data_IF_390741154809
#
_entry.id   IF_390741154809
#
_cell.length_a   1.000
_cell.length_b   1.000
_cell.length_c   1.000
_cell.angle_alpha   90.00
_cell.angle_beta   90.00
_cell.angle_gamma   90.00
#
_symmetry.space_group_name_H-M   'P 1'
#
loop_
_entity.id
_entity.type
_entity.pdbx_description
1 polymer ?
2 non-polymer ?
3 non-polymer ?
4 water ?
#
# COMPACT_ATOMS: atom_id res chain seq x y z
N UNK A 2 18.85 19.47 -17.66
CA UNK A 2 19.77 18.34 -18.01
C UNK A 2 19.09 17.33 -18.98
N UNK A 3 19.85 16.35 -19.48
CA UNK A 3 19.30 15.33 -20.37
C UNK A 3 19.09 14.02 -19.61
N UNK A 4 18.36 13.10 -20.22
CA UNK A 4 18.29 11.74 -19.71
C UNK A 4 19.61 11.02 -19.88
N UNK A 5 19.95 10.10 -18.97
CA UNK A 5 21.21 9.39 -19.12
C UNK A 5 21.24 8.53 -20.38
N UNK A 6 22.42 8.33 -20.91
CA UNK A 6 22.55 7.61 -22.17
C UNK A 6 22.08 6.16 -22.10
N UNK A 7 22.37 5.50 -20.98
CA UNK A 7 21.95 4.09 -20.82
C UNK A 7 20.41 3.96 -20.82
N UNK A 8 19.70 4.97 -20.33
CA UNK A 8 18.24 4.92 -20.33
C UNK A 8 17.69 5.09 -21.75
N UNK A 9 18.10 6.20 -22.37
CA UNK A 9 17.82 6.52 -23.76
C UNK A 9 18.16 5.35 -24.69
N UNK A 10 19.17 4.57 -24.35
CA UNK A 10 19.49 3.41 -25.17
C UNK A 10 18.33 2.46 -25.32
N UNK A 11 17.63 2.25 -24.21
CA UNK A 11 16.57 1.25 -24.12
C UNK A 11 15.13 1.77 -24.22
N UNK A 12 14.95 3.05 -23.92
CA UNK A 12 13.63 3.65 -23.79
C UNK A 12 13.51 4.97 -24.55
N UNK A 13 12.31 5.25 -25.05
CA UNK A 13 11.93 6.55 -25.57
C UNK A 13 11.02 7.21 -24.56
N UNK A 14 11.48 8.35 -24.05
CA UNK A 14 10.80 9.08 -23.00
C UNK A 14 9.69 9.93 -23.58
N UNK A 15 8.61 10.07 -22.81
CA UNK A 15 7.43 10.78 -23.27
C UNK A 15 6.91 11.65 -22.12
N UNK A 16 5.60 11.72 -21.95
CA UNK A 16 4.95 12.73 -21.10
C UNK A 16 5.00 12.40 -19.61
N UNK A 17 4.79 13.42 -18.80
CA UNK A 17 4.69 13.28 -17.36
C UNK A 17 3.32 12.70 -17.03
N UNK A 18 3.30 11.71 -16.13
CA UNK A 18 2.05 11.11 -15.67
C UNK A 18 1.67 11.71 -14.32
N UNK A 19 2.66 11.90 -13.46
CA UNK A 19 2.48 12.60 -12.19
C UNK A 19 3.80 13.19 -11.73
N UNK A 20 3.79 13.79 -10.53
CA UNK A 20 4.98 14.43 -9.94
C UNK A 20 5.52 13.62 -8.74
N UNK A 24 10.71 13.94 -6.86
CA UNK A 24 9.82 12.92 -7.40
C UNK A 24 9.15 13.31 -8.71
N UNK A 25 9.01 12.35 -9.61
CA UNK A 25 8.26 12.54 -10.88
C UNK A 25 8.07 11.19 -11.60
N UNK A 26 6.89 10.96 -12.19
CA UNK A 26 6.64 9.73 -12.97
C UNK A 26 6.37 10.06 -14.45
N UNK A 27 7.11 9.40 -15.35
CA UNK A 27 7.03 9.66 -16.78
C UNK A 27 6.55 8.46 -17.62
N UNK A 28 5.80 8.73 -18.68
CA UNK A 28 5.50 7.69 -19.67
C UNK A 28 6.72 7.47 -20.55
N UNK A 29 7.02 6.21 -20.83
CA UNK A 29 8.11 5.85 -21.73
C UNK A 29 7.74 4.61 -22.51
N UNK A 30 8.51 4.34 -23.57
CA UNK A 30 8.32 3.19 -24.41
C UNK A 30 9.58 2.36 -24.45
N UNK A 31 9.44 1.07 -24.16
CA UNK A 31 10.54 0.18 -24.26
C UNK A 31 10.79 -0.05 -25.75
N UNK A 32 12.00 0.30 -26.20
CA UNK A 32 12.37 0.20 -27.60
C UNK A 32 12.19 -1.21 -28.16
N UNK A 33 12.70 -2.21 -27.45
CA UNK A 33 12.65 -3.61 -27.92
C UNK A 33 11.23 -4.14 -28.14
N UNK A 34 10.28 -3.78 -27.28
CA UNK A 34 8.92 -4.31 -27.36
C UNK A 34 7.87 -3.32 -27.88
N UNK A 35 8.21 -2.04 -27.95
CA UNK A 35 7.26 -0.97 -28.26
C UNK A 35 6.05 -0.93 -27.33
N UNK A 36 6.28 -1.30 -26.06
CA UNK A 36 5.25 -1.29 -25.02
C UNK A 36 5.50 -0.14 -24.05
N UNK A 37 4.42 0.32 -23.44
CA UNK A 37 4.47 1.41 -22.52
C UNK A 37 4.99 0.93 -21.20
N UNK A 38 5.78 1.78 -20.55
CA UNK A 38 6.28 1.57 -19.21
C UNK A 38 6.14 2.90 -18.47
N UNK A 39 6.35 2.88 -17.16
CA UNK A 39 6.36 4.09 -16.35
C UNK A 39 7.76 4.18 -15.81
N UNK A 40 8.26 5.40 -15.70
CA UNK A 40 9.61 5.62 -15.20
C UNK A 40 9.55 6.62 -14.06
N UNK A 41 9.87 6.15 -12.86
CA UNK A 41 9.89 7.01 -11.69
C UNK A 41 11.29 7.60 -11.57
N UNK A 42 11.35 8.92 -11.54
CA UNK A 42 12.57 9.67 -11.34
C UNK A 42 12.58 10.16 -9.88
N UNK A 43 13.59 9.75 -9.13
CA UNK A 43 13.82 10.23 -7.77
C UNK A 43 15.12 11.01 -7.82
N UNK A 44 15.04 12.31 -7.53
CA UNK A 44 16.20 13.19 -7.69
C UNK A 44 17.20 12.99 -6.56
N UNK A 45 18.46 13.39 -6.83
CA UNK A 45 19.47 13.54 -5.80
C UNK A 45 19.84 15.02 -5.70
N UNK A 61 18.89 4.45 0.81
CA UNK A 61 18.03 3.27 0.68
C UNK A 61 17.05 3.25 -0.52
N UNK A 62 17.37 4.00 -1.58
CA UNK A 62 16.71 3.75 -2.87
C UNK A 62 17.32 2.44 -3.34
N UNK A 63 18.59 2.29 -2.99
CA UNK A 63 19.36 1.07 -3.25
C UNK A 63 18.60 -0.14 -2.71
N UNK A 64 18.15 -0.05 -1.46
CA UNK A 64 17.51 -1.19 -0.82
C UNK A 64 16.00 -1.28 -1.12
N UNK A 65 15.38 -0.15 -1.46
CA UNK A 65 14.04 -0.21 -2.03
C UNK A 65 14.08 -1.07 -3.29
N UNK A 66 15.11 -0.89 -4.12
CA UNK A 66 15.29 -1.75 -5.30
C UNK A 66 15.43 -3.23 -4.93
N UNK A 67 16.26 -3.53 -3.94
CA UNK A 67 16.48 -4.92 -3.56
C UNK A 67 15.20 -5.51 -3.00
N UNK A 68 14.49 -4.75 -2.17
CA UNK A 68 13.19 -5.21 -1.69
C UNK A 68 12.26 -5.55 -2.85
N UNK A 69 12.12 -4.63 -3.80
CA UNK A 69 11.20 -4.83 -4.92
C UNK A 69 11.63 -5.95 -5.89
N UNK A 70 12.94 -6.14 -6.05
CA UNK A 70 13.42 -7.25 -6.89
C UNK A 70 12.96 -8.59 -6.35
N UNK A 71 12.90 -8.72 -5.03
CA UNK A 71 12.68 -10.04 -4.46
C UNK A 71 11.21 -10.34 -4.22
N UNK A 72 10.34 -9.32 -4.29
CA UNK A 72 8.92 -9.52 -3.99
C UNK A 72 8.17 -9.88 -5.26
N UNK A 73 7.26 -10.84 -5.15
CA UNK A 73 6.55 -11.35 -6.33
C UNK A 73 5.09 -11.61 -6.00
N UNK A 74 4.27 -10.57 -6.15
CA UNK A 74 2.85 -10.64 -5.84
C UNK A 74 2.08 -9.76 -6.83
N UNK A 75 0.92 -10.25 -7.29
CA UNK A 75 0.21 -9.51 -8.35
C UNK A 75 -0.34 -8.14 -7.90
N UNK A 76 -0.42 -7.89 -6.60
CA UNK A 76 -0.82 -6.58 -6.09
C UNK A 76 0.34 -5.77 -5.51
N UNK A 77 1.55 -6.10 -5.95
CA UNK A 77 2.74 -5.31 -5.61
C UNK A 77 3.48 -4.99 -6.89
N UNK A 78 3.80 -3.71 -7.05
CA UNK A 78 4.46 -3.21 -8.25
C UNK A 78 5.78 -3.94 -8.47
N UNK A 79 6.07 -4.35 -9.71
CA UNK A 79 7.34 -5.01 -10.07
C UNK A 79 8.26 -4.05 -10.80
N UNK A 80 9.55 -4.19 -10.57
CA UNK A 80 10.52 -3.33 -11.20
C UNK A 80 11.07 -4.03 -12.44
N UNK A 81 11.13 -3.31 -13.56
CA UNK A 81 11.66 -3.83 -14.83
C UNK A 81 13.13 -3.45 -15.04
N UNK A 82 13.58 -2.34 -14.47
CA UNK A 82 14.90 -1.84 -14.73
C UNK A 82 15.21 -0.68 -13.78
N UNK A 83 16.49 -0.35 -13.65
CA UNK A 83 16.94 0.68 -12.74
C UNK A 83 18.23 1.35 -13.25
N UNK A 84 18.25 2.68 -13.24
CA UNK A 84 19.44 3.43 -13.60
C UNK A 84 19.79 4.42 -12.49
N UNK A 85 21.02 4.30 -12.01
CA UNK A 85 21.61 5.17 -10.98
C UNK A 85 22.57 6.14 -11.66
N UNK A 86 22.06 7.34 -11.95
CA UNK A 86 22.83 8.36 -12.70
C UNK A 86 22.85 9.67 -11.90
N UNK A 87 22.62 10.82 -12.57
CA UNK A 87 22.49 12.10 -11.85
C UNK A 87 21.35 12.01 -10.86
N UNK A 88 20.26 11.40 -11.34
CA UNK A 88 19.12 11.04 -10.54
C UNK A 88 18.93 9.52 -10.64
N UNK A 89 18.00 8.98 -9.86
CA UNK A 89 17.65 7.57 -9.96
C UNK A 89 16.47 7.40 -10.90
N UNK A 90 16.55 6.42 -11.79
CA UNK A 90 15.43 6.07 -12.67
C UNK A 90 15.01 4.64 -12.42
N UNK A 91 13.74 4.46 -12.07
CA UNK A 91 13.19 3.14 -11.77
C UNK A 91 12.16 2.87 -12.82
N UNK A 92 12.33 1.80 -13.59
CA UNK A 92 11.36 1.47 -14.62
C UNK A 92 10.39 0.41 -14.12
N UNK A 93 9.10 0.69 -14.26
CA UNK A 93 8.01 -0.17 -13.75
C UNK A 93 6.97 -0.42 -14.83
N UNK A 94 6.14 -1.42 -14.61
CA UNK A 94 4.99 -1.67 -15.47
C UNK A 94 4.07 -0.46 -15.32
N UNK A 95 3.39 -0.09 -16.40
CA UNK A 95 2.52 1.06 -16.41
C UNK A 95 1.14 0.73 -15.81
N UNK A 96 0.73 1.46 -14.79
CA UNK A 96 -0.60 1.33 -14.24
C UNK A 96 -1.43 2.50 -14.79
N UNK A 97 -2.20 2.20 -15.83
CA UNK A 97 -2.89 3.22 -16.62
C UNK A 97 -3.92 3.98 -15.82
N UNK A 98 -4.47 3.34 -14.78
CA UNK A 98 -5.52 3.93 -13.97
C UNK A 98 -5.06 5.03 -13.04
N UNK A 99 -3.76 5.14 -12.83
CA UNK A 99 -3.23 6.20 -11.95
C UNK A 99 -3.35 5.89 -10.47
N UNK A 100 -3.28 6.93 -9.65
CA UNK A 100 -3.31 6.80 -8.18
C UNK A 100 -4.73 6.67 -7.67
N UNK A 101 -4.92 5.89 -6.60
CA UNK A 101 -6.23 5.77 -5.95
C UNK A 101 -6.62 7.11 -5.35
N UNK A 102 -5.61 7.92 -5.03
CA UNK A 102 -5.83 9.26 -4.49
C UNK A 102 -6.88 10.03 -5.30
N UNK A 103 -6.71 10.01 -6.62
CA UNK A 103 -7.57 10.80 -7.52
C UNK A 103 -9.04 10.38 -7.48
N UNK A 104 -9.30 9.15 -7.02
CA UNK A 104 -10.66 8.62 -6.88
C UNK A 104 -11.36 9.04 -5.59
N UNK A 105 -10.60 9.62 -4.65
CA UNK A 105 -11.15 9.97 -3.35
C UNK A 105 -10.98 11.43 -2.92
N UNK A 106 -10.31 12.28 -3.71
CA UNK A 106 -10.27 13.72 -3.41
C UNK A 106 -11.61 14.40 -3.70
N UNK A 107 -11.78 15.61 -3.17
CA UNK A 107 -13.05 16.35 -3.33
C UNK A 107 -14.30 15.63 -2.85
N UNK A 108 -14.14 14.79 -1.83
CA UNK A 108 -15.25 13.99 -1.28
C UNK A 108 -15.91 13.05 -2.28
N UNK A 109 -15.18 12.70 -3.33
CA UNK A 109 -15.68 11.70 -4.26
C UNK A 109 -15.70 10.41 -3.48
N UNK A 110 -16.70 9.57 -3.75
CA UNK A 110 -16.78 8.31 -3.04
C UNK A 110 -17.04 7.14 -3.98
N UNK A 111 -16.30 6.08 -3.71
CA UNK A 111 -16.39 4.84 -4.42
C UNK A 111 -17.63 4.08 -3.93
N UNK A 112 -18.30 3.40 -4.84
CA UNK A 112 -19.31 2.41 -4.45
C UNK A 112 -18.67 1.50 -3.40
N UNK A 113 -19.46 1.08 -2.41
CA UNK A 113 -18.98 0.15 -1.39
C UNK A 113 -18.38 -1.13 -1.98
N UNK A 114 -19.03 -1.65 -3.03
CA UNK A 114 -18.56 -2.83 -3.72
C UNK A 114 -17.16 -2.64 -4.30
N UNK A 115 -16.87 -1.44 -4.81
CA UNK A 115 -15.55 -1.15 -5.36
C UNK A 115 -14.50 -1.03 -4.24
N UNK A 116 -14.87 -0.41 -3.11
CA UNK A 116 -13.99 -0.33 -1.94
C UNK A 116 -13.56 -1.72 -1.49
N UNK A 117 -14.49 -2.67 -1.50
CA UNK A 117 -14.18 -4.01 -1.05
C UNK A 117 -13.20 -4.68 -2.03
N UNK A 118 -13.50 -4.59 -3.32
CA UNK A 118 -12.61 -5.16 -4.31
C UNK A 118 -11.18 -4.60 -4.11
N UNK A 119 -11.06 -3.29 -4.03
CA UNK A 119 -9.76 -2.66 -3.86
C UNK A 119 -9.11 -3.03 -2.52
N UNK A 120 -9.91 -3.03 -1.44
CA UNK A 120 -9.38 -3.24 -0.10
C UNK A 120 -8.88 -4.66 0.06
N UNK A 121 -9.61 -5.61 -0.51
CA UNK A 121 -9.22 -7.03 -0.51
C UNK A 121 -7.82 -7.15 -1.08
N UNK A 122 -7.59 -6.50 -2.21
CA UNK A 122 -6.30 -6.51 -2.87
C UNK A 122 -5.17 -5.88 -2.00
N UNK A 123 -5.49 -4.77 -1.35
CA UNK A 123 -4.53 -4.14 -0.46
C UNK A 123 -4.18 -5.09 0.68
N UNK A 124 -5.19 -5.74 1.29
CA UNK A 124 -4.90 -6.70 2.38
C UNK A 124 -4.03 -7.85 1.92
N UNK A 125 -4.30 -8.36 0.72
CA UNK A 125 -3.55 -9.49 0.19
C UNK A 125 -2.10 -9.05 0.02
N UNK A 126 -1.93 -7.84 -0.49
CA UNK A 126 -0.60 -7.26 -0.72
C UNK A 126 0.14 -7.14 0.60
N UNK A 127 -0.50 -6.51 1.57
CA UNK A 127 0.14 -6.23 2.84
C UNK A 127 0.32 -7.51 3.60
N UNK A 128 -0.60 -8.45 3.50
CA UNK A 128 -0.36 -9.77 4.11
C UNK A 128 0.93 -10.39 3.54
N UNK A 129 1.09 -10.35 2.23
CA UNK A 129 2.31 -10.87 1.60
C UNK A 129 3.59 -10.21 2.13
N UNK A 130 3.55 -8.88 2.29
CA UNK A 130 4.70 -8.15 2.83
C UNK A 130 5.04 -8.67 4.20
N UNK A 131 4.04 -8.71 5.08
CA UNK A 131 4.28 -9.12 6.46
C UNK A 131 4.77 -10.57 6.55
N UNK A 132 4.23 -11.49 5.76
CA UNK A 132 4.76 -12.87 5.72
C UNK A 132 6.24 -12.93 5.33
N UNK A 133 6.66 -11.99 4.50
CA UNK A 133 8.01 -11.91 3.98
C UNK A 133 8.91 -10.92 4.74
N UNK A 134 8.50 -10.49 5.94
CA UNK A 134 9.35 -9.67 6.80
C UNK A 134 9.49 -8.22 6.37
N UNK A 135 8.52 -7.71 5.61
CA UNK A 135 8.58 -6.34 5.14
C UNK A 135 7.43 -5.52 5.69
N UNK A 136 7.75 -4.37 6.26
CA UNK A 136 6.71 -3.38 6.62
C UNK A 136 6.82 -2.17 5.68
N UNK A 137 5.70 -1.71 5.17
CA UNK A 137 5.70 -0.69 4.14
C UNK A 137 5.91 0.69 4.78
N UNK A 138 5.07 1.03 5.75
CA UNK A 138 5.11 2.29 6.54
C UNK A 138 4.65 3.60 5.88
N UNK A 139 4.23 3.56 4.65
CA UNK A 139 3.70 4.74 4.01
C UNK A 139 2.51 4.37 3.17
N UNK A 140 1.61 3.53 3.69
CA UNK A 140 0.43 3.16 2.93
C UNK A 140 -0.48 4.35 2.96
N UNK A 141 -0.89 4.79 1.76
CA UNK A 141 -1.81 5.90 1.57
C UNK A 141 -2.36 5.86 0.11
N UNK A 142 -3.44 6.63 -0.17
CA UNK A 142 -4.04 6.55 -1.51
C UNK A 142 -3.06 6.86 -2.64
N UNK A 143 -2.09 7.73 -2.35
CA UNK A 143 -1.08 8.10 -3.32
C UNK A 143 -0.27 6.88 -3.75
N UNK A 144 -0.15 5.88 -2.85
CA UNK A 144 0.72 4.72 -3.07
C UNK A 144 0.00 3.46 -3.47
N UNK A 145 -1.26 3.61 -3.85
CA UNK A 145 -2.02 2.51 -4.42
C UNK A 145 -2.30 2.88 -5.90
N UNK A 146 -1.83 2.06 -6.82
CA UNK A 146 -2.02 2.34 -8.26
C UNK A 146 -3.12 1.45 -8.85
N UNK A 147 -3.89 2.00 -9.79
CA UNK A 147 -4.96 1.27 -10.49
C UNK A 147 -4.52 0.84 -11.91
N UNK A 148 -4.82 -0.40 -12.28
CA UNK A 148 -4.39 -0.98 -13.57
C UNK A 148 -5.07 -0.36 -14.79
N UNK A 149 -6.22 0.24 -14.60
CA UNK A 149 -6.98 0.78 -15.73
C UNK A 149 -7.94 1.83 -15.27
N UNK A 150 -8.55 2.51 -16.23
CA UNK A 150 -9.56 3.53 -15.93
C UNK A 150 -10.94 2.90 -15.62
N UNK A 151 -11.10 1.60 -15.88
CA UNK A 151 -12.28 0.84 -15.41
C UNK A 151 -12.34 0.80 -13.89
N UNK A 152 -13.54 0.69 -13.35
CA UNK A 152 -13.75 0.77 -11.91
C UNK A 152 -13.36 -0.56 -11.25
N UNK A 153 -13.69 -1.66 -11.90
CA UNK A 153 -13.20 -2.97 -11.49
C UNK A 153 -11.83 -3.15 -12.12
N UNK A 154 -10.78 -3.09 -11.30
CA UNK A 154 -9.43 -3.32 -11.80
C UNK A 154 -8.51 -3.88 -10.76
N UNK A 155 -7.31 -4.23 -11.17
CA UNK A 155 -6.30 -4.66 -10.22
C UNK A 155 -5.67 -3.42 -9.64
N UNK A 156 -5.25 -3.50 -8.40
CA UNK A 156 -4.50 -2.43 -7.81
C UNK A 156 -3.09 -2.93 -7.47
N UNK A 157 -2.11 -2.04 -7.44
CA UNK A 157 -0.80 -2.40 -6.95
C UNK A 157 -0.29 -1.36 -5.99
N UNK A 158 0.30 -1.86 -4.92
CA UNK A 158 0.92 -1.02 -3.92
C UNK A 158 2.32 -0.66 -4.42
N UNK A 159 2.69 0.61 -4.24
CA UNK A 159 4.00 1.09 -4.67
C UNK A 159 4.68 1.91 -3.57
N UNK A 160 5.87 2.41 -3.89
CA UNK A 160 6.67 3.30 -3.03
C UNK A 160 7.15 2.68 -1.72
N UNK A 161 8.27 1.95 -1.83
CA UNK A 161 8.81 1.23 -0.73
C UNK A 161 10.01 1.99 -0.13
N UNK A 162 9.99 3.31 -0.30
CA UNK A 162 11.05 4.16 0.18
C UNK A 162 11.16 4.30 1.69
N UNK A 163 10.11 3.98 2.43
CA UNK A 163 10.13 4.08 3.90
C UNK A 163 10.04 2.69 4.52
N UNK A 164 10.12 1.66 3.69
CA UNK A 164 9.82 0.33 4.16
C UNK A 164 10.97 -0.19 4.99
N UNK A 165 10.69 -1.18 5.83
CA UNK A 165 11.66 -1.72 6.76
C UNK A 165 11.67 -3.24 6.67
N UNK A 166 12.86 -3.84 6.76
CA UNK A 166 13.02 -5.30 6.77
C UNK A 166 13.06 -5.77 8.22
N UNK A 167 12.10 -6.59 8.63
CA UNK A 167 12.03 -7.06 10.02
C UNK A 167 13.22 -7.92 10.42
N UNK A 170 15.47 -8.28 16.77
CA UNK A 170 16.64 -9.14 16.57
C UNK A 170 17.83 -8.65 17.46
N UNK A 171 17.84 -7.35 17.75
CA UNK A 171 18.82 -6.75 18.64
C UNK A 171 18.39 -6.98 20.08
N UNK A 172 17.09 -6.85 20.29
CA UNK A 172 16.43 -7.23 21.52
C UNK A 172 16.65 -8.72 21.79
N UNK A 173 16.42 -9.55 20.78
CA UNK A 173 16.56 -10.99 20.93
C UNK A 173 17.98 -11.35 21.39
N UNK A 174 18.99 -10.75 20.78
CA UNK A 174 20.38 -11.03 21.19
C UNK A 174 20.63 -10.59 22.63
N UNK A 175 20.08 -9.43 23.02
CA UNK A 175 20.25 -8.95 24.38
C UNK A 175 19.68 -9.91 25.41
N UNK A 176 18.55 -10.55 25.08
CA UNK A 176 17.88 -11.47 26.00
C UNK A 176 18.50 -12.87 26.13
N UNK A 177 19.54 -13.19 25.38
CA UNK A 177 20.20 -14.51 25.50
C UNK A 177 21.21 -14.56 26.65
N UNK A 178 21.70 -13.39 27.05
CA UNK A 178 22.50 -13.27 28.25
C UNK A 178 21.64 -13.03 29.47
N UNK A 179 22.27 -12.99 30.64
CA UNK A 179 21.63 -12.56 31.87
C UNK A 179 21.59 -11.01 31.89
N UNK A 180 20.48 -10.42 32.37
CA UNK A 180 20.32 -8.97 32.30
C UNK A 180 20.88 -8.21 33.53
N UNK A 181 21.87 -8.79 34.19
CA UNK A 181 22.58 -8.14 35.27
C UNK A 181 22.83 -6.62 35.08
N UNK A 182 23.23 -6.24 33.85
CA UNK A 182 23.63 -4.87 33.50
C UNK A 182 22.60 -4.20 32.60
N UNK A 183 21.52 -4.91 32.29
CA UNK A 183 20.52 -4.44 31.39
C UNK A 183 19.50 -3.47 32.00
N UNK A 184 19.30 -2.36 31.30
CA UNK A 184 18.42 -1.26 31.67
C UNK A 184 16.96 -1.70 31.72
N UNK A 185 16.19 -1.13 32.63
CA UNK A 185 14.81 -1.57 32.74
C UNK A 185 13.92 -1.27 31.54
N UNK A 186 14.18 -0.16 30.83
CA UNK A 186 13.37 0.18 29.64
C UNK A 186 13.49 -0.87 28.53
N UNK A 187 14.62 -1.58 28.45
CA UNK A 187 14.77 -2.66 27.48
C UNK A 187 13.84 -3.86 27.82
N UNK A 188 13.77 -4.19 29.10
CA UNK A 188 12.94 -5.27 29.58
C UNK A 188 11.47 -4.89 29.46
N UNK A 189 11.12 -3.66 29.77
CA UNK A 189 9.74 -3.22 29.56
C UNK A 189 9.34 -3.30 28.09
N UNK A 190 10.22 -2.96 27.17
CA UNK A 190 9.86 -3.02 25.75
C UNK A 190 9.66 -4.45 25.18
N UNK A 191 10.03 -5.50 25.93
CA UNK A 191 9.78 -6.85 25.49
C UNK A 191 8.27 -7.06 25.35
N UNK A 192 7.48 -6.40 26.18
CA UNK A 192 6.02 -6.52 26.14
C UNK A 192 5.40 -6.19 24.79
N UNK A 193 6.00 -5.23 24.10
CA UNK A 193 5.42 -4.67 22.90
C UNK A 193 6.22 -4.98 21.63
N UNK A 194 7.43 -5.53 21.75
CA UNK A 194 8.26 -5.71 20.57
C UNK A 194 7.56 -6.61 19.58
N UNK A 195 7.96 -6.53 18.31
CA UNK A 195 7.45 -7.45 17.29
C UNK A 195 6.07 -7.11 16.71
N UNK A 196 5.58 -5.92 17.02
CA UNK A 196 4.31 -5.41 16.54
C UNK A 196 4.43 -4.20 15.64
N UNK A 197 5.63 -3.90 15.14
CA UNK A 197 5.85 -2.78 14.23
C UNK A 197 4.96 -2.89 12.97
N UNK A 198 4.77 -4.12 12.49
CA UNK A 198 3.87 -4.37 11.35
C UNK A 198 2.46 -3.83 11.52
N UNK A 199 2.00 -3.67 12.75
CA UNK A 199 0.68 -3.15 13.01
C UNK A 199 0.47 -1.69 12.50
N UNK A 200 1.54 -0.92 12.28
CA UNK A 200 1.39 0.43 11.73
C UNK A 200 0.74 0.37 10.35
N UNK A 201 1.04 -0.70 9.57
CA UNK A 201 0.44 -0.89 8.26
C UNK A 201 -1.04 -1.17 8.32
N UNK A 202 -1.47 -1.87 9.37
CA UNK A 202 -2.88 -2.22 9.49
C UNK A 202 -3.68 -1.01 9.89
N UNK A 203 -3.06 -0.12 10.68
CA UNK A 203 -3.71 1.17 11.01
C UNK A 203 -3.95 2.01 9.76
N UNK A 204 -2.90 2.18 8.95
CA UNK A 204 -2.97 2.92 7.67
C UNK A 204 -4.03 2.37 6.75
N UNK A 205 -4.14 1.07 6.67
CA UNK A 205 -5.13 0.42 5.85
C UNK A 205 -6.50 0.81 6.36
N UNK A 206 -6.63 0.86 7.69
CA UNK A 206 -7.90 1.26 8.32
C UNK A 206 -8.27 2.65 7.91
N UNK A 207 -7.33 3.58 8.02
CA UNK A 207 -7.54 4.93 7.57
C UNK A 207 -7.89 4.98 6.06
N UNK A 208 -7.19 4.22 5.21
CA UNK A 208 -7.54 4.22 3.77
C UNK A 208 -8.98 3.73 3.51
N UNK A 209 -9.37 2.65 4.21
CA UNK A 209 -10.69 2.09 4.05
C UNK A 209 -11.77 3.11 4.49
N UNK A 210 -11.52 3.78 5.61
CA UNK A 210 -12.36 4.87 6.09
C UNK A 210 -12.57 5.94 5.02
N UNK A 211 -11.49 6.36 4.38
CA UNK A 211 -11.57 7.41 3.38
C UNK A 211 -12.34 6.93 2.15
N UNK A 212 -12.00 5.75 1.65
CA UNK A 212 -12.68 5.15 0.54
C UNK A 212 -14.21 5.02 0.76
N UNK A 213 -14.61 4.53 1.94
CA UNK A 213 -16.03 4.26 2.22
C UNK A 213 -16.86 5.54 2.38
N UNK A 214 -16.24 6.60 2.85
CA UNK A 214 -16.94 7.81 3.31
C UNK A 214 -16.58 9.07 2.50
N UNK A 215 -15.49 9.01 1.74
CA UNK A 215 -14.97 10.18 1.01
C UNK A 215 -14.38 11.30 1.84
N UNK A 216 -14.26 11.09 3.17
CA UNK A 216 -13.52 12.03 4.03
C UNK A 216 -12.58 11.31 5.03
N UNK A 217 -11.53 12.00 5.51
CA UNK A 217 -10.56 11.44 6.47
C UNK A 217 -11.10 11.39 7.87
N UNK A 218 -10.71 10.38 8.66
CA UNK A 218 -11.22 10.21 10.03
C UNK A 218 -10.57 11.12 11.05
N UNK A 219 -9.34 11.51 10.79
CA UNK A 219 -8.61 12.40 11.66
C UNK A 219 -8.17 13.56 10.79
N UNK A 220 -8.44 14.77 11.23
CA UNK A 220 -8.36 15.93 10.37
C UNK A 220 -8.55 17.18 11.20
N UNK A 221 -7.95 18.29 10.77
CA UNK A 221 -8.13 19.56 11.52
C UNK A 221 -9.29 20.42 10.98
N UNK A 222 -10.16 19.86 10.13
CA UNK A 222 -11.39 20.54 9.64
C UNK A 222 -12.49 20.56 10.68
N UNK A 223 -12.99 21.77 10.98
CA UNK A 223 -13.86 22.00 12.15
C UNK A 223 -13.01 21.67 13.41
N UNK A 224 -13.54 20.90 14.36
CA UNK A 224 -12.80 20.53 15.61
C UNK A 224 -11.67 21.44 16.22
N UNK A 225 -11.62 21.46 17.55
CA UNK A 225 -10.53 22.09 18.32
C UNK A 225 -9.56 21.03 18.84
N UNK A 226 -9.89 19.74 18.70
CA UNK A 226 -8.95 18.70 19.14
C UNK A 226 -7.81 18.59 18.12
N UNK A 227 -6.58 18.65 18.62
CA UNK A 227 -5.41 18.52 17.77
C UNK A 227 -5.46 17.17 17.01
N UNK A 228 -4.80 17.14 15.86
CA UNK A 228 -4.65 15.92 15.06
C UNK A 228 -4.03 14.84 15.93
N UNK A 229 -2.93 15.18 16.59
CA UNK A 229 -2.26 14.21 17.46
C UNK A 229 -3.24 13.62 18.47
N UNK A 230 -4.01 14.47 19.14
CA UNK A 230 -4.92 13.98 20.21
C UNK A 230 -6.05 13.11 19.63
N UNK A 231 -6.51 13.45 18.43
CA UNK A 231 -7.52 12.63 17.76
C UNK A 231 -6.95 11.22 17.51
N UNK A 232 -5.72 11.14 17.02
CA UNK A 232 -5.14 9.85 16.64
C UNK A 232 -4.84 9.00 17.87
N UNK A 233 -4.18 9.56 18.88
CA UNK A 233 -3.80 8.76 20.05
C UNK A 233 -4.97 8.31 20.91
N UNK A 234 -6.07 9.04 20.85
CA UNK A 234 -7.28 8.57 21.54
C UNK A 234 -8.09 7.65 20.62
N UNK A 235 -7.84 7.70 19.32
CA UNK A 235 -8.61 6.88 18.38
C UNK A 235 -10.02 7.39 18.13
N UNK A 236 -10.28 8.64 18.51
CA UNK A 236 -11.61 9.21 18.36
C UNK A 236 -11.73 9.80 16.97
N UNK A 237 -12.03 8.95 15.99
CA UNK A 237 -12.27 9.39 14.62
C UNK A 237 -13.56 10.21 14.50
N UNK A 238 -13.57 11.14 13.55
CA UNK A 238 -14.73 11.97 13.21
C UNK A 238 -15.79 11.17 12.45
N UNK A 239 -16.86 10.82 13.17
CA UNK A 239 -17.98 10.07 12.58
C UNK A 239 -19.19 10.97 12.24
N UNK A 240 -19.49 11.12 10.95
CA UNK A 240 -20.64 11.92 10.49
C UNK A 240 -21.70 10.96 9.99
N UNK A 241 -22.76 10.71 10.81
CA UNK A 241 -23.78 9.67 10.52
C UNK A 241 -24.40 9.68 9.11
N UNK A 242 -24.70 10.87 8.61
CA UNK A 242 -25.35 11.02 7.32
C UNK A 242 -24.49 10.48 6.16
N UNK A 243 -23.18 10.73 6.23
CA UNK A 243 -22.27 10.22 5.22
C UNK A 243 -22.21 8.68 5.25
N UNK A 244 -22.32 8.10 6.45
CA UNK A 244 -22.18 6.65 6.68
C UNK A 244 -23.49 5.83 6.55
N UNK A 245 -24.65 6.49 6.62
CA UNK A 245 -25.95 5.78 6.63
C UNK A 245 -26.07 4.76 5.49
N UNK A 246 -25.55 5.15 4.34
CA UNK A 246 -25.55 4.31 3.14
C UNK A 246 -24.45 3.20 3.15
N UNK A 247 -23.47 3.32 4.04
CA UNK A 247 -22.46 2.27 4.21
C UNK A 247 -22.96 1.15 5.13
N UNK A 248 -22.73 -0.09 4.72
CA UNK A 248 -23.10 -1.24 5.53
C UNK A 248 -22.43 -1.24 6.91
N UNK A 249 -23.04 -2.01 7.83
CA UNK A 249 -22.53 -2.16 9.19
C UNK A 249 -21.26 -3.00 9.26
N UNK A 250 -21.19 -4.05 8.43
CA UNK A 250 -20.00 -4.90 8.37
C UNK A 250 -18.75 -4.07 8.00
N UNK A 251 -18.91 -3.21 6.99
CA UNK A 251 -17.84 -2.33 6.52
C UNK A 251 -17.28 -1.49 7.65
N UNK A 252 -18.17 -0.78 8.33
CA UNK A 252 -17.79 0.10 9.41
C UNK A 252 -17.21 -0.73 10.56
N UNK A 253 -17.74 -1.91 10.81
CA UNK A 253 -17.18 -2.79 11.83
C UNK A 253 -15.69 -3.08 11.55
N UNK A 254 -15.33 -3.36 10.30
CA UNK A 254 -13.94 -3.65 9.96
C UNK A 254 -13.07 -2.43 10.21
N UNK A 255 -13.52 -1.28 9.75
CA UNK A 255 -12.84 -0.04 10.03
C UNK A 255 -12.56 0.09 11.52
N UNK A 256 -13.55 -0.22 12.36
CA UNK A 256 -13.39 -0.05 13.80
C UNK A 256 -12.34 -0.98 14.38
N UNK A 257 -12.22 -2.18 13.82
CA UNK A 257 -11.24 -3.16 14.31
C UNK A 257 -9.79 -2.86 13.83
N UNK A 258 -9.66 -2.03 12.79
CA UNK A 258 -8.36 -1.63 12.28
C UNK A 258 -7.90 -0.36 12.99
N UNK A 259 -8.85 0.51 13.36
CA UNK A 259 -8.50 1.77 14.04
C UNK A 259 -8.52 1.59 15.55
N UNK A 260 -7.99 0.47 16.02
CA UNK A 260 -7.78 0.24 17.44
C UNK A 260 -6.41 0.81 17.84
N UNK A 261 -6.40 1.58 18.92
CA UNK A 261 -5.20 2.29 19.39
C UNK A 261 -4.13 1.37 19.98
N UNK A 262 -4.51 0.30 20.65
CA UNK A 262 -3.56 -0.70 21.13
C UNK A 262 -3.04 -1.56 19.95
N UNK A 263 -1.76 -1.42 19.57
CA UNK A 263 -1.26 -2.20 18.42
C UNK A 263 -1.37 -3.70 18.60
N UNK A 264 -1.32 -4.21 19.84
CA UNK A 264 -1.45 -5.66 20.09
C UNK A 264 -2.87 -6.21 19.86
N UNK A 265 -3.87 -5.36 20.04
CA UNK A 265 -5.29 -5.72 19.90
C UNK A 265 -5.81 -5.47 18.47
N UNK A 266 -5.19 -4.51 17.79
CA UNK A 266 -5.54 -4.19 16.38
C UNK A 266 -5.58 -5.41 15.49
N UNK A 267 -6.50 -5.39 14.51
CA UNK A 267 -6.64 -6.51 13.60
C UNK A 267 -5.37 -6.59 12.74
N UNK A 268 -4.96 -7.80 12.45
CA UNK A 268 -3.84 -8.05 11.56
C UNK A 268 -4.46 -8.25 10.22
N UNK A 269 -3.66 -8.42 9.19
CA UNK A 269 -4.22 -8.60 7.85
C UNK A 269 -5.02 -9.91 7.74
N UNK A 270 -4.55 -10.97 8.42
CA UNK A 270 -5.25 -12.27 8.45
C UNK A 270 -6.63 -12.12 9.06
N UNK A 271 -6.70 -11.44 10.18
CA UNK A 271 -7.98 -11.22 10.83
C UNK A 271 -8.93 -10.39 9.94
N UNK A 272 -8.38 -9.38 9.25
CA UNK A 272 -9.20 -8.57 8.34
C UNK A 272 -9.75 -9.41 7.16
N UNK A 273 -8.94 -10.35 6.64
CA UNK A 273 -9.32 -11.18 5.48
C UNK A 273 -10.41 -12.20 5.86
N UNK A 274 -10.50 -12.50 7.16
CA UNK A 274 -11.47 -13.43 7.71
C UNK A 274 -12.73 -12.71 8.20
N UNK A 275 -12.74 -11.39 8.13
CA UNK A 275 -13.89 -10.60 8.60
C UNK A 275 -15.10 -10.77 7.65
N UNK A 276 -16.33 -10.83 8.23
CA UNK A 276 -17.54 -11.02 7.42
C UNK A 276 -17.61 -10.16 6.15
N UNK A 277 -17.19 -8.89 6.22
CA UNK A 277 -17.31 -7.97 5.07
C UNK A 277 -16.57 -8.45 3.82
N UNK A 278 -15.52 -9.24 4.04
CA UNK A 278 -14.69 -9.76 2.93
C UNK A 278 -15.03 -11.20 2.53
N UNK A 279 -16.01 -11.80 3.19
CA UNK A 279 -16.52 -13.12 2.79
C UNK A 279 -17.57 -12.85 1.72
N UNK A 280 -17.10 -12.54 0.52
CA UNK A 280 -17.95 -12.09 -0.60
C UNK A 280 -17.42 -12.78 -1.86
N UNK A 281 -17.98 -13.95 -2.15
CA UNK A 281 -17.49 -14.77 -3.27
C UNK A 281 -17.66 -14.09 -4.63
N UNK A 282 -18.57 -13.12 -4.72
CA UNK A 282 -18.72 -12.38 -5.98
C UNK A 282 -17.49 -11.50 -6.23
N UNK A 283 -17.12 -10.71 -5.21
CA UNK A 283 -15.93 -9.87 -5.26
C UNK A 283 -14.68 -10.72 -5.56
N UNK A 284 -14.58 -11.88 -4.92
CA UNK A 284 -13.41 -12.73 -5.11
C UNK A 284 -13.32 -13.25 -6.52
N UNK A 285 -14.47 -13.65 -7.06
CA UNK A 285 -14.57 -14.05 -8.45
C UNK A 285 -14.12 -12.94 -9.38
N UNK A 286 -14.59 -11.73 -9.12
CA UNK A 286 -14.19 -10.60 -9.94
C UNK A 286 -12.65 -10.39 -9.87
N UNK A 287 -12.05 -10.62 -8.72
CA UNK A 287 -10.61 -10.48 -8.57
C UNK A 287 -9.91 -11.58 -9.36
N UNK A 288 -10.28 -12.84 -9.15
CA UNK A 288 -9.71 -13.95 -9.92
C UNK A 288 -9.85 -13.69 -11.43
N UNK A 289 -11.00 -13.19 -11.85
CA UNK A 289 -11.24 -12.92 -13.28
C UNK A 289 -10.27 -11.87 -13.82
N UNK A 290 -10.03 -10.81 -13.04
CA UNK A 290 -9.09 -9.77 -13.44
C UNK A 290 -7.64 -10.27 -13.46
N UNK A 291 -7.32 -11.22 -12.59
CA UNK A 291 -5.96 -11.78 -12.55
C UNK A 291 -5.65 -12.54 -13.82
N UNK A 292 -6.48 -13.54 -14.12
CA UNK A 292 -6.24 -14.37 -15.31
C UNK A 292 -6.33 -13.57 -16.60
N UNK A 293 -7.17 -12.54 -16.63
CA UNK A 293 -7.23 -11.62 -17.77
C UNK A 293 -5.88 -10.95 -18.03
N UNK A 294 -5.13 -10.62 -16.97
CA UNK A 294 -3.84 -9.92 -17.10
C UNK A 294 -2.66 -10.84 -17.44
N UNK A 295 -2.80 -12.15 -17.21
CA UNK A 295 -1.67 -13.11 -17.30
C UNK A 295 -1.44 -13.75 -18.70
N UNK A 296 -0.16 -13.85 -19.10
CA UNK A 296 0.30 -14.46 -20.41
C UNK A 296 1.29 -15.63 -20.25
N UNK A 297 0.68 -16.78 -20.01
CA UNK A 297 1.37 -17.96 -19.61
C UNK A 297 1.72 -18.82 -20.82
N UNK A 298 2.72 -19.65 -20.62
CA UNK A 298 3.20 -20.56 -21.61
C UNK A 298 2.32 -21.80 -21.54
N UNK A 299 2.44 -22.72 -22.50
CA UNK A 299 1.62 -23.94 -22.42
C UNK A 299 1.88 -24.73 -21.10
N UNK A 300 0.93 -25.58 -20.71
CA UNK A 300 1.04 -26.37 -19.46
C UNK A 300 0.88 -27.87 -19.76
N UNK A 301 1.65 -28.76 -19.10
CA UNK A 301 1.28 -30.19 -19.21
C UNK A 301 0.17 -30.50 -18.23
N UNK A 302 -0.90 -31.15 -18.72
CA UNK A 302 -2.12 -31.47 -17.92
C UNK A 302 -2.31 -30.63 -16.64
#
# INVERSE_FOLDING_TARGET
MSVYPKALRDEYIMSKTLGSGACGEVKLAFERKTCKKVAIKIISKRKFAIGSAREADPALNVETEIEILKKLNHPCIIKIKNFFDAEDYYIVLELMEGGELFDKVVGNKRLKEATCKLYFYQMLLAVQYLHENGIIHRDLKPENVLLSSQEEDCLIKITDFGHSKILGETSLMRTLCGTPTYLAPEVLVSVGTAGYNRAVDCWSLGVILFICLSGYPPFSEHRTQVSLKDQITSGKYNFIPEVWAEVSEKALDLVKKLLVVDPKARFTTEEALRHPWLQDEDMKRKFQDLLSEENESTALPQVLAQPSTSRKRPREGEAEGAE
#
